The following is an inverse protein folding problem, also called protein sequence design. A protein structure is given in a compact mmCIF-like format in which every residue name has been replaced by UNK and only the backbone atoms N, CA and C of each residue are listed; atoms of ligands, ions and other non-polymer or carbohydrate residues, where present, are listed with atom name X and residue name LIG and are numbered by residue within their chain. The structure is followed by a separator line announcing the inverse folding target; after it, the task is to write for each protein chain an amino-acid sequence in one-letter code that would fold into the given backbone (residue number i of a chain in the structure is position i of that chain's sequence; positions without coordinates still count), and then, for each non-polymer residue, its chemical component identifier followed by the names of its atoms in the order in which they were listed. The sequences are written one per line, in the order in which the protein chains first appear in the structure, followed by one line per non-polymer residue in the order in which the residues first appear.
data_IF_848101443399
#
_entry.id   IF_848101443399
#
_cell.length_a   1.000
_cell.length_b   1.000
_cell.length_c   1.000
_cell.angle_alpha   90.00
_cell.angle_beta   90.00
_cell.angle_gamma   90.00
#
_symmetry.space_group_name_H-M   'P 1'
#
loop_
_entity.id
_entity.type
_entity.pdbx_description
1 polymer ?
#
# COMPACT_ATOMS: atom_id res chain seq x y z
N UNK A 1 -9.97 -25.39 3.65
CA UNK A 1 -9.33 -25.45 4.49
C UNK A 1 -8.63 -24.37 4.58
N UNK A 2 -8.05 -23.92 6.21
CA UNK A 2 -7.53 -22.74 6.53
C UNK A 2 -5.86 -22.91 6.65
N UNK A 3 -4.80 -22.23 6.28
CA UNK A 3 -3.74 -22.23 6.09
C UNK A 3 -3.23 -21.25 6.75
N UNK A 4 -2.02 -20.55 7.11
CA UNK A 4 -1.80 -19.42 8.05
C UNK A 4 -0.09 -19.15 7.79
N UNK A 5 0.27 -17.91 7.72
CA UNK A 5 1.88 -17.47 7.02
C UNK A 5 1.96 -15.82 8.44
N UNK A 6 3.54 -15.89 9.02
CA UNK A 6 4.42 -17.15 8.71
C UNK A 6 4.46 -18.26 9.15
N UNK A 7 5.02 -19.08 9.18
CA UNK A 7 5.16 -20.79 9.45
C UNK A 7 5.43 -20.89 10.72
N UNK A 8 5.72 -20.24 11.21
CA UNK A 8 6.66 -19.89 12.81
C UNK A 8 6.57 -18.68 13.49
N UNK A 9 5.08 -18.25 13.79
CA UNK A 9 4.93 -17.07 13.95
C UNK A 9 5.33 -17.16 15.89
N UNK A 10 6.19 -16.26 16.18
CA UNK A 10 6.85 -15.58 17.34
C UNK A 10 5.52 -14.70 18.69
N UNK A 11 5.51 -14.50 18.90
CA UNK A 11 4.67 -13.73 20.00
C UNK A 11 4.74 -12.33 19.64
N UNK A 12 3.48 -11.66 19.30
CA UNK A 12 3.15 -10.21 18.80
C UNK A 12 3.44 -10.25 17.43
N UNK A 13 3.88 -11.21 16.78
CA UNK A 13 4.02 -11.13 15.18
C UNK A 13 2.52 -11.10 14.47
N UNK A 14 2.44 -10.12 13.16
CA UNK A 14 1.06 -10.24 12.59
C UNK A 14 0.86 -11.79 11.69
N UNK A 15 0.19 -12.30 12.14
CA UNK A 15 -0.40 -13.83 11.55
C UNK A 15 -1.37 -13.73 10.42
N UNK A 16 -1.26 -13.78 9.30
CA UNK A 16 -2.36 -13.81 8.13
C UNK A 16 -2.77 -15.30 8.35
N UNK A 17 -4.04 -15.58 8.34
CA UNK A 17 -4.91 -16.88 8.24
C UNK A 17 -5.55 -16.47 6.68
N UNK A 18 -5.39 -17.63 6.09
CA UNK A 18 -6.13 -17.60 4.70
C UNK A 18 -7.06 -18.97 4.76
N UNK A 19 -8.34 -18.95 4.32
CA UNK A 19 -9.20 -19.74 3.94
C UNK A 19 -9.83 -20.14 2.68
N UNK A 20 -9.36 -21.14 2.08
CA UNK A 20 -9.83 -21.89 0.77
C UNK A 20 -11.11 -22.29 0.97
N UNK A 21 -11.47 -22.60 -0.31
CA UNK A 21 -12.47 -23.96 -0.84
C UNK A 21 -11.53 -25.10 -1.45
N UNK A 22 -12.49 -26.23 -1.39
CA UNK A 22 -12.06 -27.46 -2.52
C UNK A 22 -10.94 -27.28 -3.77
N UNK A 23 -11.25 -26.58 -3.86
CA UNK A 23 -10.40 -26.35 -5.39
C UNK A 23 -9.12 -25.21 -5.20
N UNK A 24 -8.77 -24.78 -4.22
CA UNK A 24 -7.70 -23.84 -3.52
C UNK A 24 -8.01 -22.49 -3.52
N UNK A 25 -9.67 -22.32 -4.38
CA UNK A 25 -9.83 -20.64 -4.53
C UNK A 25 -9.86 -19.84 -2.70
N UNK A 26 -9.67 -18.83 -2.83
CA UNK A 26 -9.76 -17.76 -1.89
C UNK A 26 -11.79 -17.65 -1.30
N UNK A 27 -12.10 -17.24 -0.12
CA UNK A 27 -13.60 -17.17 0.43
C UNK A 27 -13.56 -16.19 1.31
N UNK A 28 -14.44 -15.05 0.75
CA UNK A 28 -14.37 -13.99 1.06
C UNK A 28 -15.47 -13.81 2.19
N UNK A 29 -15.79 -12.95 2.88
CA UNK A 29 -17.04 -12.76 3.62
C UNK A 29 -16.83 -13.75 5.06
N UNK A 30 -16.25 -14.63 5.06
CA UNK A 30 -16.02 -15.64 5.93
C UNK A 30 -15.95 -14.72 7.33
N UNK A 31 -16.93 -15.45 8.57
CA UNK A 31 -16.52 -15.13 9.65
C UNK A 31 -15.23 -15.76 10.50
N UNK A 32 -14.33 -14.87 11.22
CA UNK A 32 -13.42 -15.75 11.72
C UNK A 32 -13.37 -15.28 13.15
N UNK A 33 -13.27 -16.30 14.29
CA UNK A 33 -12.92 -16.23 15.59
C UNK A 33 -11.92 -16.85 16.27
N UNK A 34 -11.02 -15.69 16.60
CA UNK A 34 -9.50 -15.98 17.33
C UNK A 34 -10.00 -16.13 18.81
N UNK A 35 -9.23 -17.19 19.48
CA UNK A 35 -9.66 -17.82 21.11
C UNK A 35 -8.69 -18.02 21.60
N UNK A 36 -8.58 -17.57 22.73
CA UNK A 36 -7.62 -18.18 23.58
C UNK A 36 -7.84 -18.15 25.04
N UNK A 37 -7.93 -19.24 25.63
CA UNK A 37 -8.33 -19.02 26.88
C UNK A 37 -10.11 -18.91 27.22
N UNK A 38 -10.35 -19.99 26.18
CA UNK A 38 -11.89 -19.73 26.43
C UNK A 38 -12.73 -18.03 26.00
N UNK A 39 -11.93 -17.42 25.61
CA UNK A 39 -12.13 -15.77 25.84
C UNK A 39 -11.95 -15.62 24.01
N UNK A 40 -12.55 -14.94 23.23
CA UNK A 40 -12.36 -14.43 22.05
C UNK A 40 -11.52 -13.08 22.12
N UNK A 41 -10.44 -13.24 21.60
CA UNK A 41 -8.86 -11.76 21.19
C UNK A 41 -10.04 -11.33 20.33
N UNK A 42 -10.52 -11.61 19.09
CA UNK A 42 -11.38 -11.01 17.69
C UNK A 42 -11.62 -11.78 17.02
N UNK A 43 -12.42 -11.09 16.52
CA UNK A 43 -13.59 -11.63 15.34
C UNK A 43 -13.35 -10.84 14.09
N UNK A 44 -12.90 -11.27 12.87
CA UNK A 44 -12.74 -10.60 11.76
C UNK A 44 -13.64 -11.35 10.71
N UNK A 45 -13.34 -10.80 9.45
CA UNK A 45 -14.17 -11.00 8.52
C UNK A 45 -13.32 -11.17 7.22
N UNK A 46 -13.14 -12.53 6.54
CA UNK A 46 -12.22 -12.52 5.42
C UNK A 46 -12.23 -11.31 4.42
N UNK A 47 -11.56 -10.72 3.62
CA UNK A 47 -11.34 -9.99 2.45
C UNK A 47 -11.72 -10.77 1.30
N UNK A 48 -11.66 -9.99 0.40
CA UNK A 48 -11.74 -10.62 -1.34
C UNK A 48 -10.63 -11.75 -1.46
N UNK A 49 -9.13 -12.07 -0.62
CA UNK A 49 -8.54 -13.17 -0.90
C UNK A 49 -8.45 -14.15 -0.26
N UNK A 50 -9.68 -13.87 0.98
CA UNK A 50 -10.16 -14.97 1.83
C UNK A 50 -9.27 -15.12 3.15
N UNK A 51 -8.26 -13.66 3.33
CA UNK A 51 -7.38 -13.48 4.56
C UNK A 51 -7.94 -12.82 5.16
N UNK A 52 -7.52 -12.93 6.68
CA UNK A 52 -7.61 -11.99 7.76
C UNK A 52 -6.16 -11.98 8.62
N UNK A 53 -5.96 -10.73 9.39
CA UNK A 53 -4.59 -10.90 9.85
C UNK A 53 -4.53 -10.32 11.36
N UNK A 54 -3.88 -11.01 12.06
CA UNK A 54 -4.18 -10.55 13.59
C UNK A 54 -2.85 -10.66 14.60
N UNK A 55 -2.39 -9.71 15.43
CA UNK A 55 -1.17 -10.35 16.35
C UNK A 55 -1.60 -11.44 16.74
N UNK A 56 -0.75 -12.40 17.31
CA UNK A 56 -0.81 -13.56 17.54
C UNK A 56 -0.57 -13.54 18.81
N UNK A 57 -0.57 -13.67 20.04
CA UNK A 57 -0.01 -13.92 21.77
C UNK A 57 0.78 -14.83 21.72
N UNK A 58 1.52 -15.16 22.63
CA UNK A 58 1.45 -16.86 23.31
C UNK A 58 0.68 -17.43 23.82
N UNK A 59 0.93 -18.96 23.79
CA UNK A 59 -0.34 -19.84 24.04
C UNK A 59 -0.72 -20.76 22.75
N UNK A 60 -2.27 -20.90 23.50
CA UNK A 60 -3.11 -22.10 22.22
C UNK A 60 -3.91 -21.45 21.88
N UNK A 61 -3.60 -20.70 20.80
CA UNK A 61 -4.73 -20.09 19.83
C UNK A 61 -5.45 -21.18 18.94
N UNK A 62 -6.67 -20.69 18.95
CA UNK A 62 -7.83 -21.55 18.29
C UNK A 62 -8.63 -20.63 17.18
N UNK A 63 -8.08 -20.71 15.93
CA UNK A 63 -8.94 -19.92 15.02
C UNK A 63 -10.04 -20.81 14.51
N UNK A 64 -10.97 -20.09 14.41
CA UNK A 64 -12.55 -20.37 13.81
C UNK A 64 -12.72 -19.81 12.52
N UNK A 65 -13.00 -20.19 11.31
CA UNK A 65 -13.70 -19.80 10.53
C UNK A 65 -15.53 -20.16 10.34
N UNK A 66 -15.80 -19.66 9.84
CA UNK A 66 -17.42 -20.08 9.78
C UNK A 66 -18.14 -19.34 8.79
N UNK A 67 -19.56 -19.20 7.69
CA UNK A 67 -20.15 -18.57 7.04
C UNK A 67 -20.41 -18.56 5.56
N UNK A 68 -21.44 -18.41 4.72
CA UNK A 68 -22.03 -18.52 3.90
C UNK A 68 -22.40 -20.11 3.73
N UNK A 69 -22.15 -20.93 2.47
CA UNK A 69 -22.46 -22.64 2.36
C UNK A 69 -21.30 -23.12 2.64
N UNK A 70 -20.31 -22.98 3.85
CA UNK A 70 -19.24 -23.66 3.97
C UNK A 70 -19.57 -24.44 5.60
N UNK A 71 -19.09 -25.08 5.41
CA UNK A 71 -18.72 -25.83 6.33
C UNK A 71 -17.69 -25.38 7.58
N UNK A 72 -18.22 -25.10 8.82
CA UNK A 72 -17.05 -24.70 9.82
C UNK A 72 -15.85 -25.12 9.61
N UNK A 73 -14.55 -24.58 9.73
CA UNK A 73 -13.06 -24.96 10.03
C UNK A 73 -12.73 -24.04 11.14
N UNK A 74 -11.36 -25.08 11.59
CA UNK A 74 -10.90 -24.79 12.47
C UNK A 74 -8.99 -25.06 12.55
N UNK A 75 -9.14 -24.53 13.61
CA UNK A 75 -7.33 -24.54 13.11
C UNK A 75 -6.43 -24.12 14.49
N UNK A 76 -6.13 -24.78 14.86
CA UNK A 76 -5.23 -24.74 16.15
C UNK A 76 -3.69 -24.43 16.08
N UNK A 77 -2.90 -23.41 16.65
CA UNK A 77 -1.64 -22.31 16.57
C UNK A 77 -1.38 -22.93 17.99
N UNK A 78 0.05 -23.50 18.86
CA UNK A 78 0.51 -23.43 19.89
C UNK A 78 1.75 -22.07 19.72
N UNK A 79 1.48 -21.41 19.90
CA UNK A 79 2.86 -20.34 20.02
C UNK A 79 3.39 -19.98 21.48
N UNK A 80 4.93 -20.41 21.46
CA UNK A 80 5.89 -19.78 22.70
C UNK A 80 7.10 -19.28 21.96
N UNK A 81 8.01 -18.96 22.76
CA UNK A 81 9.09 -18.13 22.77
C UNK A 81 10.03 -18.23 21.84
N UNK A 82 10.03 -20.18 21.65
CA UNK A 82 10.69 -20.76 20.52
C UNK A 82 10.07 -20.88 19.17
N UNK A 83 9.09 -20.22 19.11
CA UNK A 83 7.76 -20.86 17.61
C UNK A 83 6.92 -21.28 18.15
N UNK A 84 6.23 -21.71 16.92
CA UNK A 84 4.55 -22.14 17.21
C UNK A 84 4.84 -23.67 16.95
N UNK A 85 3.15 -24.27 16.67
CA UNK A 85 3.10 -25.67 16.76
C UNK A 85 1.64 -25.81 16.51
N UNK A 86 1.08 -26.36 15.26
CA UNK A 86 0.14 -26.82 14.94
C UNK A 86 -0.78 -28.16 15.61
N UNK A 87 -2.14 -28.14 15.22
CA UNK A 87 -2.91 -29.80 16.02
C UNK A 87 -2.67 -30.30 14.56
N UNK A 88 -1.75 -30.90 13.94
CA UNK A 88 -1.96 -32.50 13.39
C UNK A 88 -0.98 -32.20 12.36
N UNK A 89 0.32 -31.60 12.71
CA UNK A 89 1.95 -31.98 12.23
C UNK A 89 2.43 -31.39 12.85
N UNK A 90 3.72 -31.68 12.65
CA UNK A 90 4.71 -30.81 13.20
C UNK A 90 5.33 -29.64 12.14
N UNK A 91 5.41 -28.42 12.63
CA UNK A 91 5.65 -27.32 11.78
C UNK A 91 7.10 -27.84 11.33
N UNK A 92 7.42 -27.29 9.96
CA UNK A 92 8.57 -27.40 9.34
C UNK A 92 9.45 -25.95 10.06
N UNK A 93 11.04 -27.32 10.05
CA UNK A 93 11.80 -25.98 11.38
C UNK A 93 11.73 -24.66 10.90
N UNK A 94 12.13 -23.83 11.92
CA UNK A 94 12.91 -22.44 10.83
C UNK A 94 13.66 -22.01 12.45
N UNK A 95 14.87 -22.34 12.29
CA UNK A 95 16.33 -22.48 12.92
C UNK A 95 16.45 -21.01 13.54
N UNK A 96 16.36 -20.07 12.38
CA UNK A 96 16.67 -18.50 13.09
C UNK A 96 15.81 -17.60 13.44
N UNK A 97 14.32 -18.31 12.88
CA UNK A 97 12.95 -17.55 13.46
C UNK A 97 12.64 -15.87 12.43
N UNK A 98 13.09 -16.31 11.46
CA UNK A 98 12.86 -15.18 10.13
C UNK A 98 12.00 -15.25 9.53
N UNK A 99 10.97 -16.26 9.88
CA UNK A 99 9.34 -16.92 8.97
C UNK A 99 9.42 -17.68 8.04
N UNK A 100 10.72 -17.98 7.76
CA UNK A 100 10.99 -18.55 6.21
C UNK A 100 11.68 -20.28 7.11
N UNK A 101 10.57 -21.38 6.25
CA UNK A 101 11.37 -22.34 6.68
C UNK A 101 12.42 -22.93 6.92
N UNK A 102 13.59 -23.60 6.88
CA UNK A 102 14.91 -23.77 6.64
C UNK A 102 14.84 -25.12 6.29
N UNK A 103 13.97 -25.87 5.25
CA UNK A 103 14.05 -26.25 4.05
C UNK A 103 13.81 -25.67 2.35
N UNK A 104 13.35 -24.25 2.49
CA UNK A 104 13.44 -23.55 1.64
C UNK A 104 14.20 -22.10 1.71
N UNK A 105 14.80 -21.96 3.15
CA UNK A 105 15.49 -20.64 3.61
C UNK A 105 17.15 -21.25 3.24
N UNK A 106 17.86 -19.83 2.45
CA UNK A 106 19.07 -19.72 1.64
C UNK A 106 19.94 -19.22 2.67
N UNK A 107 19.25 -18.29 4.00
CA UNK A 107 20.25 -18.03 4.14
C UNK A 107 19.48 -18.20 6.08
N UNK A 108 20.49 -19.29 6.69
CA UNK A 108 20.11 -19.73 7.66
C UNK A 108 20.37 -19.07 8.78
N UNK A 109 20.96 -18.10 8.86
CA UNK A 109 20.94 -17.23 9.94
C UNK A 109 20.64 -15.78 10.33
N UNK A 110 19.59 -15.38 9.24
CA UNK A 110 19.03 -14.08 9.41
C UNK A 110 18.73 -13.76 10.74
N UNK A 111 18.76 -12.67 11.27
CA UNK A 111 18.36 -12.39 12.17
C UNK A 111 17.07 -11.74 12.63
N UNK A 112 16.18 -12.70 13.92
CA UNK A 112 15.25 -12.54 13.71
C UNK A 112 14.37 -10.93 13.82
N UNK A 113 12.94 -10.56 13.14
CA UNK A 113 12.09 -9.60 12.85
C UNK A 113 13.41 -8.51 11.56
N UNK A 114 14.02 -9.75 11.16
CA UNK A 114 14.70 -8.98 9.92
C UNK A 114 13.33 -8.76 9.03
N UNK A 115 13.61 -8.32 7.66
CA UNK A 115 12.57 -7.93 6.56
C UNK A 115 13.45 -8.92 5.59
N UNK A 116 12.78 -10.28 5.27
CA UNK A 116 13.11 -11.22 4.58
C UNK A 116 12.72 -11.21 3.08
N UNK A 117 12.74 -11.97 2.06
CA UNK A 117 12.58 -12.50 0.91
C UNK A 117 11.72 -13.85 1.51
N UNK A 118 11.50 -14.44 -0.09
CA UNK A 118 10.67 -15.98 -0.53
C UNK A 118 11.75 -16.82 0.19
N UNK A 119 12.94 -16.74 0.49
CA UNK A 119 14.14 -17.42 0.51
C UNK A 119 14.89 -17.14 2.20
N UNK A 120 14.17 -15.95 2.70
CA UNK A 120 14.63 -15.91 4.30
C UNK A 120 16.06 -14.97 4.08
N UNK A 121 15.84 -14.53 2.90
CA UNK A 121 17.46 -13.83 2.83
C UNK A 121 16.99 -12.12 3.47
N UNK A 122 17.89 -11.26 3.98
CA UNK A 122 17.55 -10.32 4.51
C UNK A 122 17.21 -9.32 3.19
N UNK A 123 16.54 -8.56 2.93
CA UNK A 123 15.94 -7.76 1.96
C UNK A 123 16.83 -6.18 2.30
N UNK A 124 18.18 -6.15 1.55
CA UNK A 124 18.98 -4.99 1.84
C UNK A 124 18.64 -3.77 0.77
N UNK A 125 17.51 -3.31 0.72
CA UNK A 125 17.73 -1.65 0.56
C UNK A 125 18.77 -1.72 -0.11
N UNK A 126 19.37 -1.45 -1.33
CA UNK A 126 20.19 -0.68 -1.82
C UNK A 126 20.62 0.88 -1.05
N UNK A 127 21.56 1.44 -0.69
CA UNK A 127 21.17 2.94 -0.20
C UNK A 127 21.04 3.76 -1.34
N UNK A 128 20.23 4.83 -0.90
CA UNK A 128 19.82 6.02 -1.99
C UNK A 128 20.76 6.39 -2.95
N UNK A 129 20.19 6.20 -4.11
CA UNK A 129 20.96 6.85 -5.51
C UNK A 129 19.77 7.78 -6.20
N UNK A 130 20.00 9.18 -5.52
CA UNK A 130 18.76 9.76 -5.89
C UNK A 130 19.14 10.55 -7.35
N UNK A 131 19.98 10.25 -8.09
CA UNK A 131 20.05 10.78 -9.67
C UNK A 131 20.51 9.90 -10.62
N UNK A 132 20.49 8.86 -9.87
CA UNK A 132 20.84 7.28 -10.69
C UNK A 132 22.23 6.86 -11.41
N UNK A 133 22.74 7.92 -10.83
CA UNK A 133 24.54 7.91 -11.70
C UNK A 133 25.47 6.38 -11.46
N UNK A 134 24.70 5.94 -10.23
CA UNK A 134 25.26 4.40 -9.81
C UNK A 134 26.86 4.79 -8.78
N UNK A 135 26.70 6.06 -8.14
CA UNK A 135 27.32 6.27 -6.77
C UNK A 135 26.17 6.92 -5.67
N UNK A 136 26.33 5.81 -4.81
CA UNK A 136 24.81 6.53 -3.34
C UNK A 136 25.07 7.80 -3.04
N UNK A 137 23.95 8.47 -2.38
CA UNK A 137 23.68 9.79 -2.00
C UNK A 137 24.89 10.25 -0.42
N UNK A 138 25.27 8.80 -0.17
CA UNK A 138 26.50 9.16 1.18
C UNK A 138 27.59 9.26 0.54
N UNK A 139 27.93 8.85 -0.46
CA UNK A 139 29.27 8.90 -1.40
C UNK A 139 29.58 10.03 -2.31
N UNK A 140 27.97 10.36 -3.18
CA UNK A 140 28.17 11.09 -4.18
C UNK A 140 28.54 12.91 -3.63
N UNK A 141 29.31 13.15 -4.53
CA UNK A 141 29.60 14.52 -4.12
C UNK A 141 29.27 15.94 -5.66
N UNK A 142 28.41 14.92 -5.97
CA UNK A 142 27.71 15.66 -7.33
C UNK A 142 26.46 15.44 -7.49
N UNK A 143 25.06 15.33 -6.26
CA UNK A 143 23.96 15.00 -6.67
C UNK A 143 22.93 15.17 -7.35
N UNK A 144 23.63 15.70 -8.75
CA UNK A 144 22.22 16.33 -10.35
C UNK A 144 23.19 15.80 -11.00
N UNK A 145 23.97 14.23 -11.01
CA UNK A 145 24.33 13.54 -12.53
C UNK A 145 23.12 13.15 -13.08
N UNK A 146 23.25 13.45 -14.39
CA UNK A 146 22.21 12.86 -15.32
C UNK A 146 22.95 11.50 -15.23
N UNK A 147 21.56 10.75 -15.01
CA UNK A 147 21.45 9.19 -15.18
C UNK A 147 21.81 8.60 -16.56
N UNK A 148 23.03 7.64 -16.35
CA UNK A 148 23.57 7.35 -17.55
C UNK A 148 24.83 8.18 -18.04
N UNK A 149 25.14 9.35 -17.64
CA UNK A 149 26.58 9.86 -17.29
C UNK A 149 27.85 9.42 -17.04
N UNK A 150 29.16 9.29 -17.85
CA UNK A 150 29.62 8.19 -17.32
C UNK A 150 30.70 9.48 -15.89
N UNK A 151 30.38 8.86 -14.93
CA UNK A 151 30.74 9.26 -13.60
C UNK A 151 32.47 8.87 -12.81
N UNK A 152 32.72 9.64 -12.46
CA UNK A 152 33.69 8.85 -11.46
C UNK A 152 33.66 8.36 -10.14
N UNK A 153 34.46 8.27 -9.05
CA UNK A 153 34.16 7.40 -7.68
C UNK A 153 33.70 8.29 -6.94
N UNK A 154 33.23 9.51 -7.60
CA UNK A 154 32.75 10.20 -6.03
C UNK A 154 31.29 11.15 -7.10
N UNK A 155 31.01 10.82 -8.04
CA UNK A 155 29.50 10.67 -8.21
C UNK A 155 30.24 11.90 -9.25
N UNK A 156 31.12 12.68 -9.89
CA UNK A 156 31.21 13.77 -10.37
C UNK A 156 31.40 13.06 -12.13
N UNK A 157 30.35 13.43 -13.06
CA UNK A 157 30.89 13.44 -14.94
C UNK A 157 32.67 13.48 -15.10
N UNK A 158 32.68 12.75 -15.71
CA UNK A 158 34.16 12.91 -15.95
C UNK A 158 33.78 13.46 -17.87
N UNK A 159 34.39 14.36 -18.28
CA UNK A 159 35.04 15.17 -19.48
C UNK A 159 35.60 13.82 -20.14
N UNK A 160 35.03 12.97 -21.11
CA UNK A 160 35.39 12.28 -22.29
C UNK A 160 35.61 12.79 -23.02
N UNK A 161 36.99 13.62 -23.20
CA UNK A 161 37.11 14.60 -24.63
C UNK A 161 36.99 14.27 -25.81
N UNK A 162 35.76 14.14 -25.62
CA UNK A 162 35.22 13.65 -27.08
C UNK A 162 34.26 14.49 -27.95
N UNK A 163 34.66 15.83 -27.03
CA UNK A 163 34.25 17.23 -28.43
C UNK A 163 34.68 16.65 -29.41
N UNK A 164 33.98 15.58 -30.05
CA UNK A 164 33.60 16.23 -31.80
C UNK A 164 34.42 17.38 -32.71
N UNK A 165 35.37 17.40 -33.00
CA UNK A 165 35.91 18.51 -34.09
C UNK A 165 34.99 18.34 -34.82
N UNK A 166 34.16 19.77 -34.78
CA UNK A 166 34.13 20.18 -35.69
C UNK A 166 33.73 21.53 -35.40
N UNK A 167 34.85 22.57 -35.73
CA UNK A 167 35.45 23.57 -35.50
C UNK A 167 34.10 24.75 -36.69
N UNK A 168 33.41 25.60 -35.87
CA UNK A 168 33.40 26.71 -36.45
C UNK A 168 32.25 27.57 -35.96
N UNK A 169 32.79 28.58 -35.58
CA UNK A 169 31.35 29.53 -35.03
C UNK A 169 30.38 29.90 -33.65
N UNK A 170 30.83 30.65 -32.73
CA UNK A 170 31.75 32.04 -32.48
C UNK A 170 31.21 32.48 -31.14
N UNK A 171 31.65 33.39 -30.29
CA UNK A 171 32.36 34.66 -30.55
C UNK A 171 32.38 35.12 -29.20
N UNK A 172 33.61 35.69 -29.16
CA UNK A 172 34.09 36.52 -28.16
C UNK A 172 35.54 37.25 -28.48
N UNK A 173 35.44 37.73 -29.65
CA UNK A 173 36.37 38.35 -30.34
C UNK A 173 36.81 40.19 -29.70
N UNK A 174 37.78 39.81 -28.86
CA UNK A 174 38.22 41.52 -28.80
C UNK A 174 40.12 41.08 -28.95
N UNK A 175 40.05 42.55 -29.95
CA UNK A 175 41.63 42.76 -30.16
C UNK A 175 42.36 42.42 -31.31
N UNK A 176 42.61 43.46 -32.00
CA UNK A 176 44.08 43.12 -33.33
C UNK A 176 43.41 43.35 -34.48
N UNK A 177 43.50 45.09 -35.08
CA UNK A 177 43.66 45.46 -36.28
C UNK A 177 43.71 44.57 -37.60
N UNK A 178 43.58 45.37 -38.72
CA UNK A 178 44.22 45.55 -40.35
C UNK A 178 43.94 44.20 -40.99
N UNK A 179 42.94 44.56 -42.29
CA UNK A 179 42.78 45.32 -43.24
C UNK A 179 42.50 44.41 -44.56
N UNK A 180 41.27 45.72 -45.14
CA UNK A 180 41.02 45.71 -46.78
C UNK A 180 40.46 44.67 -47.23
N UNK A 181 39.61 44.75 -48.37
CA UNK A 181 39.11 44.26 -49.71
C UNK A 181 38.46 43.52 -50.09
N UNK A 182 36.92 43.14 -50.44
CA UNK A 182 36.76 42.33 -51.98
C UNK A 182 36.15 41.25 -51.31
N UNK A 183 34.95 40.75 -52.37
CA UNK A 183 33.75 40.87 -53.65
C UNK A 183 32.80 40.41 -53.51
N UNK A 184 31.72 40.84 -54.32
CA UNK A 184 30.75 39.88 -54.71
C UNK A 184 30.68 38.38 -54.77
N UNK A 185 29.62 37.87 -54.74
CA UNK A 185 29.35 36.60 -54.92
C UNK A 185 27.41 36.41 -54.81
N UNK A 186 27.00 36.42 -55.86
CA UNK A 186 25.71 36.20 -56.18
C UNK A 186 25.51 34.91 -56.21
N UNK A 187 24.19 34.56 -56.00
CA UNK A 187 23.53 32.91 -56.00
C UNK A 187 22.20 32.91 -55.58
N UNK A 188 20.87 33.33 -55.70
CA UNK A 188 20.35 33.05 -56.60
C UNK A 188 19.52 31.51 -57.16
N UNK A 189 19.11 31.03 -56.22
CA UNK A 189 18.54 29.95 -56.57
C UNK A 189 16.70 29.94 -55.35
N UNK A 190 15.68 30.80 -55.71
CA UNK A 190 14.69 29.67 -56.36
C UNK A 190 13.87 29.19 -55.54
N UNK A 191 12.71 29.83 -54.98
CA UNK A 191 11.18 28.87 -55.88
C UNK A 191 10.97 28.10 -54.26
N UNK A 192 9.22 28.04 -53.73
CA UNK A 192 8.25 28.93 -53.85
C UNK A 192 7.13 28.75 -52.69
N UNK A 193 6.24 29.57 -52.49
CA UNK A 193 4.58 29.07 -52.16
C UNK A 193 4.56 28.67 -51.18
N UNK A 194 3.93 28.77 -50.00
CA UNK A 194 2.65 29.63 -50.53
C UNK A 194 1.56 28.48 -49.00
N UNK A 195 0.88 29.51 -48.56
CA UNK A 195 -0.65 29.32 -47.75
C UNK A 195 -0.30 28.32 -47.27
N UNK A 196 -1.47 27.65 -45.79
CA UNK A 196 -2.47 28.41 -44.93
C UNK A 196 -3.07 27.01 -44.60
N UNK A 197 -3.41 27.72 -42.99
CA UNK A 197 -4.78 26.89 -42.24
C UNK A 197 -4.88 26.08 -42.03
N UNK A 198 -4.73 25.55 -40.41
CA UNK A 198 -5.47 24.55 -39.70
C UNK A 198 -6.59 24.97 -39.13
N UNK A 199 -7.89 24.68 -39.66
CA UNK A 199 -8.93 25.01 -39.17
C UNK A 199 -9.66 23.92 -38.37
N UNK A 200 -10.27 24.24 -36.77
CA UNK A 200 -11.31 23.23 -36.72
C UNK A 200 -11.81 21.90 -35.71
N UNK A 201 -12.25 22.47 -34.76
CA UNK A 201 -12.45 21.24 -33.46
C UNK A 201 -13.74 20.78 -33.79
N UNK A 202 -14.50 19.48 -33.84
CA UNK A 202 -15.07 18.75 -33.85
C UNK A 202 -16.24 18.51 -32.89
N UNK A 203 -17.22 19.50 -32.56
CA UNK A 203 -18.01 19.19 -31.29
C UNK A 203 -19.32 17.72 -31.69
N UNK A 204 -19.66 16.91 -31.37
CA UNK A 204 -20.56 15.71 -31.80
C UNK A 204 -21.57 16.05 -31.12
N UNK A 205 -22.55 16.38 -31.42
CA UNK A 205 -23.74 16.24 -30.55
C UNK A 205 -24.52 14.98 -30.83
N UNK A 206 -24.35 14.33 -29.85
CA UNK A 206 -25.32 12.76 -29.76
C UNK A 206 -26.92 13.41 -29.67
N UNK A 207 -27.67 13.15 -30.09
CA UNK A 207 -29.34 13.29 -29.52
C UNK A 207 -29.49 11.79 -29.00
N UNK A 208 -30.16 11.91 -28.03
CA UNK A 208 -30.68 10.40 -27.16
C UNK A 208 -31.84 10.28 -27.53
N UNK A 209 -31.94 8.58 -28.02
CA UNK A 209 -33.14 7.49 -28.80
C UNK A 209 -34.25 7.78 -27.33
N UNK A 210 -34.94 8.02 -28.23
CA UNK A 210 -36.87 8.04 -27.40
C UNK A 210 -36.73 6.15 -26.73
N UNK A 211 -36.36 5.66 -27.08
CA UNK A 211 -35.96 4.15 -26.32
C UNK A 211 -35.17 4.23 -24.67
N UNK A 212 -33.75 4.96 -24.73
CA UNK A 212 -33.63 5.12 -23.64
C UNK A 212 -33.89 5.80 -22.39
N UNK A 213 -34.63 6.87 -23.04
CA UNK A 213 -35.59 7.31 -22.24
C UNK A 213 -36.72 6.92 -21.37
N UNK A 214 -37.30 6.06 -21.87
CA UNK A 214 -37.96 5.50 -21.82
C UNK A 214 -37.12 4.55 -20.37
N UNK A 215 -36.27 3.99 -20.84
CA UNK A 215 -35.66 2.77 -19.71
C UNK A 215 -35.50 3.80 -18.40
N UNK A 216 -34.92 5.04 -18.28
CA UNK A 216 -34.35 6.19 -17.35
C UNK A 216 -35.84 5.93 -16.17
N UNK A 217 -36.82 6.45 -17.22
CA UNK A 217 -38.50 6.89 -16.39
C UNK A 217 -38.38 4.97 -15.93
N UNK A 218 -38.76 4.30 -16.28
CA UNK A 218 -38.78 2.74 -15.69
C UNK A 218 -38.15 2.58 -14.78
N UNK A 219 -36.83 2.95 -14.49
CA UNK A 219 -36.00 2.31 -13.61
C UNK A 219 -35.64 3.16 -12.09
N UNK A 220 -35.82 4.75 -12.68
CA UNK A 220 -36.17 5.42 -11.74
C UNK A 220 -37.42 5.28 -10.55
N UNK A 221 -38.56 4.80 -11.30
CA UNK A 221 -39.79 4.38 -10.67
C UNK A 221 -39.73 3.57 -10.09
N UNK A 222 -39.27 2.15 -10.21
CA UNK A 222 -39.09 0.97 -9.83
C UNK A 222 -38.17 1.39 -8.48
N UNK A 223 -37.08 1.83 -8.48
CA UNK A 223 -36.27 2.29 -7.30
C UNK A 223 -37.25 3.61 -6.27
N UNK A 224 -37.75 4.54 -6.78
CA UNK A 224 -38.77 5.00 -5.68
C UNK A 224 -39.68 4.16 -4.45
N UNK A 225 -40.27 3.30 -5.68
CA UNK A 225 -41.72 2.03 -4.75
C UNK A 225 -40.58 0.97 -4.15
N UNK A 226 -39.20 0.92 -4.16
CA UNK A 226 -38.55 0.19 -3.36
C UNK A 226 -38.11 0.89 -2.10
N UNK A 227 -38.16 2.44 -2.14
CA UNK A 227 -37.20 3.41 -1.42
C UNK A 227 -38.08 3.98 -0.46
N UNK A 228 -39.80 3.88 -0.88
CA UNK A 228 -41.49 3.97 0.07
C UNK A 228 -41.37 2.50 0.48
N UNK A 229 -41.28 1.62 0.37
CA UNK A 229 -41.33 0.18 0.71
C UNK A 229 -40.35 -0.35 2.41
N UNK A 230 -39.18 0.28 2.43
CA UNK A 230 -37.71 0.34 2.97
C UNK A 230 -38.63 1.49 4.08
N UNK A 231 -38.73 2.69 3.80
CA UNK A 231 -39.25 3.69 4.93
C UNK A 231 -40.41 3.28 5.61
N UNK A 232 -41.63 2.79 5.42
CA UNK A 232 -42.47 2.06 6.22
C UNK A 232 -41.91 0.53 7.19
N UNK A 233 -41.82 -0.18 6.28
CA UNK A 233 -40.84 -1.35 7.35
C UNK A 233 -40.01 -0.81 8.35
N UNK A 234 -38.90 0.25 8.91
CA UNK A 234 -38.23 0.66 9.77
C UNK A 234 -39.11 1.80 10.34
N UNK A 235 -40.45 2.19 10.29
CA UNK A 235 -41.20 3.08 11.32
C UNK A 235 -42.04 2.30 12.10
N UNK A 236 -41.93 0.70 12.24
CA UNK A 236 -42.55 -0.16 12.81
C UNK A 236 -41.68 -0.91 13.94
N UNK A 237 -40.63 -0.23 13.86
CA UNK A 237 -39.61 -1.04 15.14
C UNK A 237 -39.42 -0.01 16.37
N UNK A 238 -40.26 0.78 16.89
CA UNK A 238 -39.91 2.07 17.98
C UNK A 238 -41.02 2.07 18.70
N UNK A 239 -41.10 0.82 19.97
CA UNK A 239 -42.06 0.57 20.76
C UNK A 239 -41.83 -0.09 21.86
N UNK A 240 -41.21 0.86 22.41
CA UNK A 240 -41.14 0.62 24.38
C UNK A 240 -39.91 -0.42 24.71
N UNK A 241 -39.26 -0.13 25.64
CA UNK A 241 -39.10 -0.59 26.98
C UNK A 241 -37.73 0.31 27.53
N UNK A 242 -38.28 1.07 28.83
CA UNK A 242 -37.69 1.56 30.00
C UNK A 242 -36.56 0.51 30.88
N UNK A 243 -35.43 0.91 30.88
CA UNK A 243 -34.87 0.30 32.18
C UNK A 243 -33.90 1.10 32.39
N UNK A 244 -34.09 1.30 34.47
CA UNK A 244 -33.05 2.47 34.61
C UNK A 244 -31.43 1.42 34.76
N UNK A 245 -30.89 2.70 35.43
CA UNK A 245 -29.67 3.24 35.91
C UNK A 245 -29.22 2.34 36.70
N UNK A 246 -28.14 1.27 36.46
CA UNK A 246 -27.23 1.10 37.37
C UNK A 246 -25.97 0.85 36.07
N UNK A 247 -24.40 1.47 37.35
CA UNK A 247 -23.30 1.82 36.34
C UNK A 247 -22.88 0.67 36.99
N UNK A 248 -21.97 -0.29 35.58
CA UNK A 248 -20.95 -0.85 36.06
C UNK A 248 -19.89 -0.46 35.10
N UNK A 249 -19.47 0.61 34.90
CA UNK A 249 -18.45 1.55 34.09
C UNK A 249 -17.10 0.33 34.47
N UNK A 250 -17.31 -1.20 33.47
CA UNK A 250 -15.90 -2.15 33.88
C UNK A 250 -15.81 -2.33 31.79
N UNK A 251 -15.40 -1.20 31.11
CA UNK A 251 -14.59 -1.33 29.58
C UNK A 251 -13.81 -0.58 29.98
N UNK A 252 -12.64 -0.47 30.57
CA UNK A 252 -11.23 0.32 30.16
C UNK A 252 -11.59 0.66 28.47
N UNK A 253 -11.84 1.82 28.42
CA UNK A 253 -11.68 2.00 26.54
C UNK A 253 -10.31 2.29 26.04
N UNK A 254 -10.27 0.78 25.40
CA UNK A 254 -8.52 1.29 24.74
C UNK A 254 -8.08 2.26 24.93
N UNK A 255 -6.50 2.46 25.87
CA UNK A 255 -5.75 3.70 25.99
C UNK A 255 -5.87 4.63 24.88
N UNK A 256 -5.74 4.03 23.79
CA UNK A 256 -4.91 4.08 21.97
C UNK A 256 -5.76 4.10 21.12
N UNK A 257 -6.22 4.56 20.02
CA UNK A 257 -7.07 4.67 19.06
C UNK A 257 -6.10 3.05 18.06
N UNK A 258 -7.26 2.65 17.78
CA UNK A 258 -7.47 1.41 16.70
C UNK A 258 -6.47 1.86 15.65
N UNK A 259 -6.08 0.53 15.02
CA UNK A 259 -4.79 0.92 13.78
C UNK A 259 -5.25 0.85 12.91
N UNK A 260 -6.72 0.75 12.66
CA UNK A 260 -7.86 1.47 11.17
C UNK A 260 -8.30 2.36 11.66
N UNK A 261 -8.20 3.33 12.93
CA UNK A 261 -8.88 4.37 13.02
C UNK A 261 -8.52 5.46 12.12
N UNK A 262 -9.23 6.59 11.26
CA UNK A 262 -8.61 7.26 10.48
C UNK A 262 -8.89 8.74 11.22
N UNK A 263 -8.06 9.52 10.95
CA UNK A 263 -7.68 11.23 11.64
C UNK A 263 -7.98 11.89 10.27
N UNK A 264 -7.21 13.03 11.37
CA UNK A 264 -7.76 14.16 9.98
C UNK A 264 -5.96 14.76 9.61
N UNK A 265 -6.09 15.16 8.71
CA UNK A 265 -4.57 15.75 8.39
C UNK A 265 -4.25 17.29 8.95
N UNK A 266 -3.07 17.47 9.88
CA UNK A 266 -2.76 18.66 10.63
C UNK A 266 -0.94 18.10 10.15
N UNK A 267 -0.51 20.00 9.43
CA UNK A 267 0.94 19.71 9.56
C UNK A 267 1.69 18.62 9.08
N UNK A 268 1.06 17.64 7.85
CA UNK A 268 1.16 16.55 7.03
C UNK A 268 1.57 15.47 7.98
N UNK A 269 0.63 15.38 8.98
CA UNK A 269 0.61 14.56 9.96
C UNK A 269 -0.71 13.91 9.56
N UNK A 270 -1.48 12.70 10.06
CA UNK A 270 -2.66 12.43 10.15
C UNK A 270 -2.48 11.76 11.71
N UNK A 271 -4.08 12.78 12.18
CA UNK A 271 -4.24 13.35 13.67
C UNK A 271 -5.44 12.77 14.06
N UNK A 272 -5.71 12.26 15.11
CA UNK A 272 -7.15 11.85 16.01
C UNK A 272 -7.35 12.26 17.83
N UNK A 273 -8.35 12.77 17.80
CA UNK A 273 -7.84 12.75 19.54
C UNK A 273 -9.53 11.76 19.47
N UNK A 274 -8.85 10.64 20.30
CA UNK A 274 -9.33 9.67 21.39
C UNK A 274 -9.06 9.72 22.54
N UNK A 275 -9.76 9.19 23.58
CA UNK A 275 -11.31 9.17 23.44
C UNK A 275 -11.59 10.88 22.97
N UNK A 276 -12.57 10.81 21.94
CA UNK A 276 -12.99 11.89 21.86
C UNK A 276 -13.95 12.98 23.01
N UNK A 277 -13.00 14.42 22.56
CA UNK A 277 -13.49 15.29 23.47
C UNK A 277 -12.81 15.40 25.13
N UNK A 278 -11.25 14.39 25.00
CA UNK A 278 -10.82 14.39 26.10
C UNK A 278 -9.85 15.33 26.31
N UNK A 279 -9.39 15.70 24.73
CA UNK A 279 -7.80 16.67 24.32
C UNK A 279 -6.94 15.93 24.90
N UNK A 280 -6.79 14.60 24.62
CA UNK A 280 -5.87 13.78 24.15
C UNK A 280 -5.65 13.45 22.89
N UNK A 281 -4.57 13.88 21.96
CA UNK A 281 -4.17 13.40 20.60
C UNK A 281 -3.23 12.36 20.54
N UNK A 282 -3.50 12.26 18.81
CA UNK A 282 -2.73 10.78 18.53
C UNK A 282 -2.25 11.26 17.24
N UNK A 283 -0.88 10.62 16.91
CA UNK A 283 -0.95 11.01 15.36
C UNK A 283 -0.11 9.75 14.61
N UNK A 284 -0.56 9.64 13.69
CA UNK A 284 0.12 8.55 12.60
C UNK A 284 1.82 8.62 12.51
N UNK A 285 2.47 7.61 12.71
CA UNK A 285 3.47 7.72 12.21
C UNK A 285 3.80 7.05 11.01
N UNK A 286 4.91 7.55 10.04
CA UNK A 286 4.61 7.86 8.82
C UNK A 286 5.35 6.25 8.33
N UNK A 287 6.22 6.21 9.36
CA UNK A 287 7.41 5.00 9.37
C UNK A 287 6.72 3.32 9.47
N UNK A 288 6.09 3.20 10.63
CA UNK A 288 5.72 2.31 11.53
C UNK A 288 4.02 1.95 11.74
N UNK A 289 3.61 3.30 10.78
CA UNK A 289 1.86 3.49 10.90
C UNK A 289 1.30 2.99 12.01
N UNK A 290 1.75 3.25 13.16
CA UNK A 290 0.98 2.97 14.52
C UNK A 290 0.78 4.64 15.10
N UNK A 291 -0.27 4.26 15.77
CA UNK A 291 -0.56 5.78 16.79
C UNK A 291 0.14 6.00 17.97
N UNK A 292 1.29 7.48 18.10
CA UNK A 292 1.52 7.86 18.81
C UNK A 292 1.19 8.99 19.60
N UNK A 293 0.78 9.47 20.89
CA UNK A 293 0.75 10.13 21.69
C UNK A 293 1.53 11.32 21.64
N UNK A 294 0.57 12.87 20.97
CA UNK A 294 0.99 13.87 20.62
C UNK A 294 1.09 14.56 21.68
N UNK A 295 2.47 14.72 22.60
CA UNK A 295 2.95 15.60 23.54
C UNK A 295 2.86 16.73 23.54
#
# INVERSE_FOLDING_TARGET
TLSFSPANPMPDDIVQVTATDEDNQPVDGLSFTVVRNNQTLVALVSNDYGQVEFAIPEGTIIVRASGGNYYPAELTIVVSDSGSTVNNGSLPSDTDGDGVDDSVDACPSTPIGTTVDAVGCAIVTPPSDTDGDGVYDSTDACPNTPTGTMVDAVGCAIDDGTTDNNGTNGTNGTDGTDGTDGTNGTDNTDDTDGTDNTGTAGSGDEKLSTTTLAMIILTGLILAAIGVATMVLIKRRKGGDDWDDDGDVMFDSPDRPAPNARGEMMDGYEVIEYPKGTGAWWYRDNESGHWMEWT
#
